data_IF_081597819901
#
_entry.id   IF_081597819901
#
_cell.length_a   1.000
_cell.length_b   1.000
_cell.length_c   1.000
_cell.angle_alpha   90.00
_cell.angle_beta   90.00
_cell.angle_gamma   90.00
#
_symmetry.space_group_name_H-M   'P 1'
#
loop_
_entity.id
_entity.type
_entity.pdbx_description
1 polymer ?
#
# COMPACT_ATOMS: atom_id res chain seq x y z
N UNK A 1 -2.14 -3.37 23.05
CA UNK A 1 -1.76 -1.83 23.03
C UNK A 1 -2.06 -0.67 22.01
N UNK A 2 -3.25 -1.24 20.83
CA UNK A 2 -3.64 -0.43 19.58
C UNK A 2 -4.99 0.12 20.25
N UNK A 3 -5.98 -0.56 20.71
CA UNK A 3 -7.03 0.28 21.23
C UNK A 3 -7.46 0.44 23.31
N UNK A 4 -7.82 1.12 23.67
CA UNK A 4 -8.34 1.15 25.14
C UNK A 4 -9.60 2.20 24.66
N UNK A 5 -10.64 2.22 25.29
CA UNK A 5 -11.72 3.18 25.98
C UNK A 5 -11.21 5.12 26.88
N UNK A 6 -9.91 4.16 28.22
CA UNK A 6 -9.31 4.77 28.77
C UNK A 6 -8.23 5.69 28.14
N UNK A 7 -7.83 4.99 26.75
CA UNK A 7 -6.83 5.77 25.94
C UNK A 7 -6.74 7.37 25.93
N UNK A 8 -6.19 8.15 25.52
CA UNK A 8 -6.42 9.48 25.19
C UNK A 8 -6.54 8.74 23.67
N UNK A 9 -7.35 10.09 23.05
CA UNK A 9 -7.66 9.50 21.15
C UNK A 9 -6.47 9.45 19.81
N UNK A 10 -5.62 10.34 20.67
CA UNK A 10 -4.02 10.07 20.40
C UNK A 10 -3.55 8.97 20.21
N UNK A 11 -3.79 7.79 21.43
CA UNK A 11 -3.31 6.98 20.88
C UNK A 11 -3.86 5.55 20.49
N UNK A 12 -5.50 6.17 20.63
CA UNK A 12 -6.29 5.11 19.43
C UNK A 12 -6.25 5.28 17.90
N UNK A 13 -6.07 6.55 17.79
CA UNK A 13 -6.24 7.08 16.05
C UNK A 13 -4.62 6.31 15.92
N UNK A 14 -3.14 6.47 16.57
CA UNK A 14 -2.32 6.27 16.10
C UNK A 14 -2.16 4.81 16.21
N UNK A 15 -2.78 3.33 17.06
CA UNK A 15 -3.03 2.75 16.80
C UNK A 15 -3.87 1.69 15.89
N UNK A 16 -5.29 1.64 16.79
CA UNK A 16 -6.50 1.23 15.99
C UNK A 16 -6.92 2.35 14.37
N UNK A 17 -6.36 3.34 14.94
CA UNK A 17 -7.12 4.14 13.88
C UNK A 17 -5.44 3.80 12.25
N UNK A 18 -4.52 3.61 12.95
CA UNK A 18 -3.89 3.20 11.64
C UNK A 18 -4.11 2.20 10.96
N UNK A 19 -3.95 1.42 11.33
CA UNK A 19 -4.64 -0.16 11.34
C UNK A 19 -5.78 0.10 10.59
N UNK A 20 -6.97 0.51 11.19
CA UNK A 20 -8.40 0.79 9.82
C UNK A 20 -7.74 1.70 8.48
N UNK A 21 -6.70 2.11 8.39
CA UNK A 21 -6.79 3.48 8.06
C UNK A 21 -5.83 2.30 6.68
N UNK A 22 -4.76 1.40 6.87
CA UNK A 22 -4.09 0.42 6.23
C UNK A 22 -5.00 -0.29 5.65
N UNK A 23 -6.10 -1.09 6.58
CA UNK A 23 -7.06 -1.72 6.10
C UNK A 23 -7.89 -1.58 4.68
N UNK A 24 -8.27 -0.13 4.99
CA UNK A 24 -9.08 0.99 3.99
C UNK A 24 -8.26 0.37 2.73
N UNK A 25 -6.86 1.31 2.77
CA UNK A 25 -6.29 1.71 1.84
C UNK A 25 -5.77 0.19 0.98
N UNK A 26 -5.75 -0.88 1.57
CA UNK A 26 -5.50 -2.00 0.56
C UNK A 26 -6.64 -2.26 -0.44
N UNK A 27 -8.12 -1.42 -0.33
CA UNK A 27 -9.02 -1.35 -1.54
C UNK A 27 -8.00 -0.62 -3.06
N UNK A 28 -7.44 -0.02 -2.58
CA UNK A 28 -6.84 1.12 -3.53
C UNK A 28 -5.32 1.15 -3.60
N UNK A 29 -4.19 0.24 -3.05
CA UNK A 29 -3.08 -0.35 -3.68
C UNK A 29 -3.04 -1.64 -4.91
N UNK A 30 -1.77 -1.58 -5.12
CA UNK A 30 -1.47 -2.12 -6.38
C UNK A 30 -2.70 -3.18 -7.33
N UNK A 31 -2.99 -3.98 -6.24
CA UNK A 31 -4.06 -5.18 -6.54
C UNK A 31 -5.34 -4.81 -5.85
N UNK A 32 -5.74 -3.33 -5.00
CA UNK A 32 -6.90 -3.14 -4.18
C UNK A 32 -7.91 -2.44 -5.80
N UNK A 33 -7.02 -1.44 -6.60
CA UNK A 33 -7.67 -1.04 -7.74
C UNK A 33 -8.17 -1.86 -8.52
N UNK A 34 -8.18 -3.12 -8.81
CA UNK A 34 -8.27 -3.81 -9.48
C UNK A 34 -9.94 -4.62 -9.70
N UNK A 35 -10.11 -4.19 -7.88
CA UNK A 35 -11.65 -4.65 -8.01
C UNK A 35 -12.44 -3.23 -7.79
N UNK A 36 -13.91 -3.36 -8.21
CA UNK A 36 -14.85 -2.67 -7.89
C UNK A 36 -15.71 -2.57 -6.40
N UNK A 37 -16.62 -1.77 -5.86
CA UNK A 37 -16.79 -2.12 -4.38
C UNK A 37 -18.01 -2.93 -4.07
N UNK A 38 -18.08 -3.97 -5.34
CA UNK A 38 -18.98 -5.10 -4.87
C UNK A 38 -17.86 -6.20 -4.69
N UNK A 39 -16.04 -5.66 -5.20
CA UNK A 39 -15.21 -7.05 -4.88
C UNK A 39 -15.23 -7.32 -6.25
N UNK A 40 -15.38 -7.21 -7.37
CA UNK A 40 -15.40 -8.05 -8.54
C UNK A 40 -14.01 -7.12 -9.92
N UNK A 41 -14.02 -7.98 -10.64
CA UNK A 41 -12.76 -7.18 -11.20
C UNK A 41 -13.28 -6.37 -12.35
N UNK A 42 -12.97 -5.03 -12.39
CA UNK A 42 -13.52 -3.79 -12.78
C UNK A 42 -12.64 -3.27 -14.15
N UNK A 43 -13.73 -3.03 -15.15
CA UNK A 43 -12.99 -2.42 -16.44
C UNK A 43 -11.71 -3.42 -16.99
N UNK A 44 -11.73 -4.45 -17.18
CA UNK A 44 -10.33 -5.64 -17.34
C UNK A 44 -10.51 -5.41 -19.14
N UNK A 45 -9.25 -5.34 -19.52
CA UNK A 45 -8.67 -5.31 -20.28
C UNK A 45 -7.99 -6.35 -21.05
N UNK A 46 -7.09 -7.00 -22.09
CA UNK A 46 -5.53 -8.24 -22.10
C UNK A 46 -5.32 -7.84 -21.30
N UNK A 47 -4.63 -7.03 -20.59
CA UNK A 47 -3.61 -6.64 -20.00
C UNK A 47 -3.65 -6.39 -18.66
N UNK A 48 -5.08 -5.47 -18.22
CA UNK A 48 -5.34 -5.39 -16.70
C UNK A 48 -6.46 -5.30 -16.80
N UNK A 49 -6.98 -5.14 -14.97
CA UNK A 49 -7.96 -4.95 -14.89
C UNK A 49 -8.00 -3.53 -14.01
N UNK A 50 -8.83 -2.34 -13.43
CA UNK A 50 -8.50 -1.59 -12.90
C UNK A 50 -9.94 -0.27 -12.77
N UNK A 51 -10.13 0.19 -11.95
CA UNK A 51 -11.06 1.03 -11.45
C UNK A 51 -10.79 2.46 -11.88
N UNK A 52 -9.03 2.58 -12.15
CA UNK A 52 -8.67 3.89 -12.49
C UNK A 52 -8.86 4.12 -14.40
N UNK A 53 -8.97 5.14 -14.56
CA UNK A 53 -8.84 5.55 -16.07
C UNK A 53 -7.30 5.23 -16.52
N UNK A 54 -6.67 5.37 -17.85
CA UNK A 54 -5.33 5.68 -18.22
C UNK A 54 -4.84 6.01 -17.85
N UNK A 55 -5.03 7.75 -17.50
CA UNK A 55 -4.51 8.95 -17.12
C UNK A 55 -3.97 8.50 -15.50
N UNK A 56 -5.02 8.49 -14.68
CA UNK A 56 -4.99 8.16 -13.67
C UNK A 56 -4.23 6.47 -13.34
N UNK A 57 -4.40 5.69 -14.04
CA UNK A 57 -3.35 4.03 -13.85
C UNK A 57 -2.03 5.02 -13.84
N UNK A 58 -1.70 5.48 -14.96
CA UNK A 58 -0.49 6.18 -15.28
C UNK A 58 0.21 6.91 -13.49
N UNK A 59 -0.65 7.85 -13.31
CA UNK A 59 -0.23 8.61 -11.54
C UNK A 59 -0.12 7.93 -10.87
N UNK A 60 -0.78 6.36 -10.58
CA UNK A 60 -0.72 5.45 -9.82
C UNK A 60 0.79 4.85 -10.04
N UNK A 61 0.86 4.30 -10.93
CA UNK A 61 2.12 3.63 -11.33
C UNK A 61 3.49 4.48 -10.80
N UNK A 62 2.91 5.72 -11.36
CA UNK A 62 4.80 6.67 -11.19
C UNK A 62 4.75 6.77 -9.86
N UNK A 63 3.80 7.13 -8.94
CA UNK A 63 3.47 7.60 -7.21
C UNK A 63 4.03 5.73 -6.47
N UNK A 64 3.64 4.36 -7.41
CA UNK A 64 4.22 3.04 -5.93
C UNK A 64 5.43 3.05 -6.58
N UNK A 65 5.87 3.65 -7.80
CA UNK A 65 6.94 3.06 -8.00
C UNK A 65 8.09 3.92 -7.08
N UNK A 66 7.67 5.46 -6.42
CA UNK A 66 8.16 5.95 -5.63
C UNK A 66 8.76 4.99 -4.58
N UNK A 67 7.59 4.50 -3.97
CA UNK A 67 7.64 3.48 -2.72
C UNK A 67 8.03 2.01 -3.60
N UNK A 68 8.01 1.90 -4.28
CA UNK A 68 9.29 0.67 -4.59
C UNK A 68 10.44 0.99 -4.10
N UNK A 69 10.92 1.98 -4.62
CA UNK A 69 12.18 2.93 -4.93
C UNK A 69 12.77 2.64 -3.46
N UNK A 70 11.77 3.24 -2.79
CA UNK A 70 12.27 3.78 -1.49
C UNK A 70 12.64 2.25 -0.38
N UNK A 71 11.74 1.22 -0.88
CA UNK A 71 11.88 0.15 0.03
C UNK A 71 12.97 -0.85 -0.62
N UNK A 72 13.27 -0.70 -1.56
CA UNK A 72 14.73 -1.90 -2.80
C UNK A 72 15.82 -1.22 -1.82
N UNK A 73 16.01 0.60 -1.47
CA UNK A 73 17.54 1.13 -1.01
C UNK A 73 17.48 1.92 -0.30
N UNK A 74 16.28 2.68 0.10
CA UNK A 74 16.74 3.41 1.06
C UNK A 74 16.55 3.01 2.18
N UNK A 75 15.43 2.32 2.99
CA UNK A 75 14.75 1.52 3.95
C UNK A 75 15.48 0.33 4.33
N UNK A 76 17.03 -0.37 4.02
CA UNK A 76 17.67 -1.05 4.00
C UNK A 76 18.28 -0.97 5.68
N UNK A 77 17.47 -2.02 6.09
CA UNK A 77 17.96 -2.33 8.01
C UNK A 77 19.37 -2.72 8.00
N UNK A 78 20.07 -2.95 6.99
CA UNK A 78 21.66 -3.22 7.12
C UNK A 78 22.01 -2.43 6.72
N UNK A 79 23.22 -1.87 6.78
CA UNK A 79 24.01 -0.64 6.12
C UNK A 79 25.61 -1.71 5.35
N UNK A 80 25.61 -2.44 6.75
CA UNK A 80 27.17 -3.18 6.14
C UNK A 80 26.63 -5.27 6.46
N UNK A 81 28.57 -5.52 5.58
CA UNK A 81 28.08 -6.99 5.78
C UNK A 81 27.13 -7.37 4.50
N UNK A 82 26.65 -8.65 4.81
CA UNK A 82 25.46 -9.03 3.37
C UNK A 82 24.68 -8.57 3.89
N UNK A 83 24.61 -7.46 3.30
CA UNK A 83 23.29 -6.66 2.77
C UNK A 83 22.30 -7.14 2.26
N UNK A 84 20.90 -7.61 2.37
CA UNK A 84 19.58 -7.54 1.43
C UNK A 84 18.83 -6.62 1.78
N UNK A 85 18.51 -5.56 1.29
CA UNK A 85 17.21 -4.75 1.39
C UNK A 85 15.78 -5.96 0.70
N UNK A 86 14.66 -5.27 1.64
CA UNK A 86 13.29 -5.52 1.24
C UNK A 86 13.20 -5.44 -0.53
N UNK A 87 12.84 -6.57 -1.20
CA UNK A 87 12.11 -6.05 -2.46
C UNK A 87 10.73 -5.56 -2.53
N UNK A 88 10.92 -4.16 -2.73
CA UNK A 88 9.82 -2.95 -2.70
C UNK A 88 9.15 -3.73 -3.34
N UNK A 89 9.11 -3.89 -4.66
CA UNK A 89 7.44 -4.41 -5.59
C UNK A 89 7.10 -5.97 -5.10
N UNK A 90 7.90 -6.66 -4.51
CA UNK A 90 7.06 -7.79 -3.16
C UNK A 90 6.20 -7.07 -2.27
N UNK A 91 6.22 -5.89 -1.86
CA UNK A 91 5.99 -5.51 -0.65
C UNK A 91 4.93 -4.06 -0.98
N UNK A 92 5.05 -3.62 -2.51
CA UNK A 92 4.47 -2.19 -2.62
C UNK A 92 3.22 -2.10 -1.53
N UNK A 93 2.36 -3.00 -1.76
CA UNK A 93 0.89 -3.13 -1.08
C UNK A 93 0.46 -2.90 0.04
N UNK A 94 1.55 -3.44 1.03
CA UNK A 94 1.90 -3.21 2.13
C UNK A 94 2.68 -1.67 2.90
N UNK A 95 3.24 -1.74 1.72
CA UNK A 95 4.71 -0.22 2.19
C UNK A 95 3.19 0.89 1.67
N UNK A 96 2.29 0.96 0.76
CA UNK A 96 1.25 1.62 0.49
C UNK A 96 -0.04 1.88 1.36
N UNK A 97 -0.04 1.08 2.15
CA UNK A 97 -0.71 0.61 2.76
C UNK A 97 -0.59 1.15 4.68
#
# INVERSE_FOLDING_TARGET
PFFSLSYPHSYNYGGQGSVAGHELTHGYDDEGTQFDENGMLADCSFSHCSILDDASQQGFVDMAQCVVQQFDSQCCPLKTGHVRCVNGDMTQGENIA
#
